data_IF_424874725246
#
_entry.id   IF_424874725246
#
_cell.length_a   1.000
_cell.length_b   1.000
_cell.length_c   1.000
_cell.angle_alpha   90.00
_cell.angle_beta   90.00
_cell.angle_gamma   90.00
#
_symmetry.space_group_name_H-M   'P 1'
#
loop_
_entity.id
_entity.type
_entity.pdbx_description
1 polymer ?
#
# COMPACT_ATOMS: atom_id res chain seq x y z
N UNK A 1 -0.68 -17.82 12.87
CA UNK A 1 0.52 -17.09 13.88
C UNK A 1 1.40 -16.54 13.18
N UNK A 2 1.72 -15.32 13.14
CA UNK A 2 2.04 -14.47 11.60
C UNK A 2 3.82 -14.38 12.10
N UNK A 3 4.46 -15.34 11.87
CA UNK A 3 6.26 -15.15 12.65
C UNK A 3 6.44 -14.13 12.27
N UNK A 4 7.22 -13.15 13.04
CA UNK A 4 8.21 -12.20 12.58
C UNK A 4 9.51 -13.32 12.04
N UNK A 5 9.55 -13.27 10.55
CA UNK A 5 10.56 -13.70 9.64
C UNK A 5 11.29 -12.90 10.04
N UNK A 6 13.00 -13.04 10.27
CA UNK A 6 14.31 -12.51 10.62
C UNK A 6 14.12 -11.28 9.07
N UNK A 7 13.50 -11.18 8.55
CA UNK A 7 13.63 -9.73 7.68
C UNK A 7 15.00 -8.87 8.00
N UNK A 8 15.88 -8.80 6.79
CA UNK A 8 16.87 -8.05 7.54
C UNK A 8 16.27 -6.37 7.78
N UNK A 9 16.93 -5.97 8.65
CA UNK A 9 16.39 -4.97 9.02
C UNK A 9 16.66 -3.69 8.79
N UNK A 10 15.48 -3.13 8.49
CA UNK A 10 15.05 -1.97 7.58
C UNK A 10 16.00 -0.78 7.63
N UNK A 11 16.75 -0.15 6.78
CA UNK A 11 17.34 1.13 6.90
C UNK A 11 16.68 2.43 7.89
N UNK A 12 17.52 2.99 8.45
CA UNK A 12 16.80 3.80 9.36
C UNK A 12 15.73 4.94 9.06
N UNK A 13 14.82 4.84 9.90
CA UNK A 13 13.89 5.74 9.96
C UNK A 13 12.71 5.19 8.99
N UNK A 14 12.77 3.76 8.34
CA UNK A 14 11.27 3.00 7.32
C UNK A 14 10.63 2.24 8.75
N UNK A 15 9.22 2.99 8.18
CA UNK A 15 8.41 2.42 8.89
C UNK A 15 7.36 1.04 8.32
N UNK A 16 7.16 0.12 8.75
CA UNK A 16 6.24 -1.00 7.75
C UNK A 16 5.09 -1.52 8.82
N UNK A 17 3.69 -1.23 8.12
CA UNK A 17 2.68 -0.91 9.48
C UNK A 17 2.21 -2.44 9.30
N UNK A 18 2.13 -3.13 10.09
CA UNK A 18 1.99 -4.66 10.27
C UNK A 18 0.17 -4.66 9.59
N UNK A 19 -0.18 -5.77 9.27
CA UNK A 19 0.85 -7.22 8.87
C UNK A 19 1.65 -6.91 7.43
N UNK A 20 2.88 -7.58 7.77
CA UNK A 20 3.56 -7.72 6.30
C UNK A 20 3.76 -9.01 6.35
N UNK A 21 3.42 -9.08 4.72
CA UNK A 21 2.95 -10.70 4.53
C UNK A 21 4.54 -10.90 3.70
N UNK A 22 4.96 -12.08 3.80
CA UNK A 22 6.37 -11.77 3.00
C UNK A 22 6.22 -13.42 2.23
N UNK A 23 6.98 -13.94 1.64
CA UNK A 23 7.16 -15.94 1.42
C UNK A 23 8.28 -16.00 2.03
N UNK A 24 9.29 -15.76 2.06
CA UNK A 24 10.79 -16.04 3.14
C UNK A 24 11.29 -14.75 3.98
N UNK A 25 10.92 -13.71 3.47
CA UNK A 25 11.67 -12.62 3.99
C UNK A 25 13.11 -12.52 4.01
N UNK A 26 13.90 -13.40 3.63
CA UNK A 26 15.45 -13.25 3.10
C UNK A 26 15.56 -12.64 2.13
N UNK A 27 15.31 -12.26 1.20
CA UNK A 27 15.51 -11.09 -0.37
C UNK A 27 14.70 -10.23 -0.25
N UNK A 28 13.98 -9.84 0.53
CA UNK A 28 13.42 -8.51 0.89
C UNK A 28 14.05 -7.03 1.60
N UNK A 29 14.44 -6.22 0.97
CA UNK A 29 15.42 -5.19 1.50
C UNK A 29 14.75 -4.04 2.01
N UNK A 30 14.60 -2.87 2.58
CA UNK A 30 13.82 -1.58 2.76
C UNK A 30 15.45 -0.50 2.70
N UNK A 31 15.62 0.26 1.86
CA UNK A 31 16.37 1.70 1.86
C UNK A 31 16.01 2.46 3.33
N UNK A 32 16.57 3.56 3.88
CA UNK A 32 16.07 4.28 4.71
C UNK A 32 15.05 5.05 4.27
N UNK A 33 14.02 5.75 5.60
CA UNK A 33 13.06 6.47 5.51
C UNK A 33 12.01 6.44 4.37
N UNK A 34 11.87 4.79 4.26
CA UNK A 34 10.50 4.36 3.50
C UNK A 34 9.40 3.95 4.29
N UNK A 35 8.37 4.46 3.71
CA UNK A 35 7.00 3.96 4.31
C UNK A 35 6.16 2.96 3.34
N UNK A 36 5.73 1.71 4.22
CA UNK A 36 4.65 0.87 3.84
C UNK A 36 3.49 0.88 4.93
N UNK A 37 1.93 1.03 3.86
CA UNK A 37 1.33 1.31 4.80
C UNK A 37 0.47 -0.29 5.15
N UNK A 38 -0.86 -0.21 5.92
CA UNK A 38 -1.51 -1.50 6.12
C UNK A 38 -1.56 -2.52 5.12
N UNK A 39 -0.60 -3.58 5.65
CA UNK A 39 -1.21 -4.79 5.03
C UNK A 39 -0.23 -4.94 3.50
N UNK A 40 1.02 -4.82 3.53
CA UNK A 40 1.70 -4.70 2.36
C UNK A 40 1.98 -6.41 2.30
N UNK A 41 2.24 -7.04 0.93
CA UNK A 41 2.37 -8.66 0.17
C UNK A 41 3.70 -8.09 -0.55
N UNK A 42 5.14 -9.00 -0.42
CA UNK A 42 6.26 -8.95 -0.98
C UNK A 42 6.51 -10.29 -1.39
N UNK A 43 6.20 -11.01 -2.36
CA UNK A 43 6.99 -11.95 -2.64
C UNK A 43 7.64 -12.25 -3.32
N UNK A 44 8.80 -12.49 -1.97
CA UNK A 44 10.37 -12.27 -2.42
C UNK A 44 11.50 -13.42 -2.92
N UNK A 45 10.94 -14.35 -3.70
CA UNK A 45 10.88 -15.92 -4.55
C UNK A 45 12.18 -15.20 -5.05
N UNK A 46 12.68 -13.77 -5.70
CA UNK A 46 13.95 -13.25 -6.33
C UNK A 46 13.87 -12.01 -5.19
N UNK A 47 15.33 -11.54 -5.16
CA UNK A 47 15.85 -10.21 -4.68
C UNK A 47 14.71 -9.09 -4.97
N UNK A 48 14.13 -8.10 -3.91
CA UNK A 48 13.13 -7.31 -4.02
C UNK A 48 14.35 -6.13 -3.25
N UNK A 49 14.59 -4.99 -3.78
CA UNK A 49 14.92 -3.94 -3.29
C UNK A 49 14.34 -2.67 -3.52
N UNK A 50 14.26 -2.52 -2.27
CA UNK A 50 13.54 -0.58 -2.26
C UNK A 50 14.86 0.12 -1.43
N UNK A 51 14.84 1.26 -2.62
CA UNK A 51 15.91 2.32 -2.15
C UNK A 51 15.26 3.36 -1.27
N UNK A 52 15.77 4.06 -0.91
CA UNK A 52 15.74 5.53 0.23
C UNK A 52 14.93 6.14 -0.18
N UNK A 53 14.01 6.73 0.31
CA UNK A 53 13.02 7.79 0.68
C UNK A 53 11.75 7.13 -0.32
N UNK A 54 11.23 5.83 0.02
CA UNK A 54 10.10 5.11 -1.15
C UNK A 54 8.86 5.19 -0.23
N UNK A 55 7.82 5.97 -0.46
CA UNK A 55 6.04 5.21 0.09
C UNK A 55 5.55 4.32 -1.00
N UNK A 56 5.22 3.51 -0.30
CA UNK A 56 4.57 1.81 -0.53
C UNK A 56 3.12 2.38 0.24
N UNK A 57 2.27 2.84 -0.51
CA UNK A 57 0.79 3.48 -0.65
C UNK A 57 0.64 4.77 -0.72
N UNK A 58 1.31 5.34 -1.65
CA UNK A 58 1.64 7.02 -1.58
C UNK A 58 0.38 7.33 -2.95
N UNK A 59 -0.74 6.91 -2.47
CA UNK A 59 -1.94 7.55 -3.36
C UNK A 59 -3.08 8.29 -1.98
N UNK A 60 -3.10 9.33 -2.35
CA UNK A 60 -4.23 10.41 -1.60
C UNK A 60 -5.74 9.64 -2.17
N UNK A 61 -6.56 9.38 -1.18
CA UNK A 61 -7.93 9.05 -1.12
C UNK A 61 -8.23 10.03 -0.51
N UNK A 62 -9.44 11.00 -1.05
CA UNK A 62 -10.07 12.28 -1.04
C UNK A 62 -11.58 11.30 0.11
N UNK A 63 -11.52 12.55 1.20
CA UNK A 63 -12.26 12.40 1.58
C UNK A 63 -14.34 11.94 1.11
N UNK A 64 -14.88 10.86 1.96
CA UNK A 64 -16.31 10.46 1.52
C UNK A 64 -15.71 9.40 -0.05
N UNK A 65 -14.71 9.10 -0.24
CA UNK A 65 -14.51 8.44 -1.29
C UNK A 65 -14.99 6.54 -1.02
N UNK A 66 -15.59 6.07 -1.73
CA UNK A 66 -15.78 5.03 -1.81
C UNK A 66 -14.61 3.86 -2.62
N UNK A 67 -14.11 2.66 -2.42
CA UNK A 67 -13.36 1.94 -3.17
C UNK A 67 -14.18 0.92 -3.19
N UNK A 68 -14.05 0.18 -4.36
CA UNK A 68 -15.11 -1.27 -4.51
C UNK A 68 -13.85 -2.29 -3.86
N UNK A 69 -14.35 -3.31 -3.18
CA UNK A 69 -13.43 -4.38 -3.48
C UNK A 69 -12.73 -4.90 -4.37
N UNK A 70 -11.69 -5.68 -4.32
CA UNK A 70 -10.48 -5.95 -5.55
C UNK A 70 -10.03 -4.30 -6.34
N UNK A 71 -10.27 -3.55 -6.09
CA UNK A 71 -9.44 -2.21 -6.90
C UNK A 71 -8.36 -2.27 -6.21
N UNK A 72 -7.12 -1.91 -7.51
CA UNK A 72 -5.94 -1.51 -7.15
C UNK A 72 -6.05 -0.38 -7.87
N UNK A 73 -5.65 0.96 -6.70
CA UNK A 73 -5.65 1.84 -6.45
C UNK A 73 -4.44 2.12 -6.68
N UNK A 74 -3.80 3.02 -8.51
CA UNK A 74 -2.39 3.18 -8.94
C UNK A 74 -2.22 4.97 -9.11
N UNK A 75 -3.33 5.47 -8.60
CA UNK A 75 -3.04 7.36 -8.41
C UNK A 75 -4.13 7.77 -7.99
N UNK A 76 -4.27 8.93 -7.50
CA UNK A 76 -4.93 9.98 -6.36
C UNK A 76 -6.53 9.74 -6.69
N UNK A 77 -7.28 9.56 -5.65
CA UNK A 77 -8.66 9.51 -5.39
C UNK A 77 -9.43 11.22 -5.36
N UNK A 78 -10.18 11.71 -6.05
CA UNK A 78 -10.84 12.90 -5.59
C UNK A 78 -11.64 12.73 -4.84
N UNK A 79 -12.09 13.47 -3.28
CA UNK A 79 -13.06 13.62 -2.67
C UNK A 79 -14.62 13.19 -2.92
N UNK A 80 -15.62 12.32 -2.59
CA UNK A 80 -16.85 12.09 -2.92
C UNK A 80 -16.94 11.15 -4.31
N UNK A 81 -16.12 10.25 -4.77
CA UNK A 81 -16.05 9.77 -5.48
C UNK A 81 -16.21 8.02 -5.34
N UNK A 82 -17.08 7.15 -6.22
CA UNK A 82 -16.76 5.70 -6.05
C UNK A 82 -15.90 5.12 -7.41
N UNK A 83 -14.85 4.30 -6.87
CA UNK A 83 -13.68 3.88 -7.46
C UNK A 83 -13.82 2.56 -7.49
N UNK A 84 -13.32 1.99 -8.43
CA UNK A 84 -13.41 0.37 -8.90
C UNK A 84 -12.70 -0.27 -10.55
N UNK A 85 -11.93 -1.36 -9.89
CA UNK A 85 -11.13 -2.17 -10.57
C UNK A 85 -9.97 -2.33 -10.55
N UNK A 86 -9.19 -2.62 -11.81
CA UNK A 86 -7.45 -2.67 -11.92
C UNK A 86 -7.27 -2.25 -13.05
N UNK A 87 -6.64 -0.84 -12.94
CA UNK A 87 -6.49 -0.27 -12.09
C UNK A 87 -7.65 0.38 -11.65
N UNK A 88 -8.11 1.24 -10.70
CA UNK A 88 -8.98 1.77 -10.51
C UNK A 88 -9.41 2.76 -10.96
N UNK A 89 -10.55 3.20 -11.28
CA UNK A 89 -11.08 4.34 -11.92
C UNK A 89 -12.56 4.59 -11.53
N UNK A 90 -12.43 6.02 -11.05
CA UNK A 90 -14.10 6.97 -10.79
C UNK A 90 -14.87 6.40 -12.00
N UNK A 91 -16.08 5.96 -11.07
CA UNK A 91 -17.08 5.37 -11.99
C UNK A 91 -18.65 6.38 -11.64
N UNK A 92 -18.23 6.74 -10.66
CA UNK A 92 -19.41 7.89 -10.13
C UNK A 92 -18.74 8.94 -9.29
N UNK A 93 -19.85 10.12 -9.60
CA UNK A 93 -19.48 11.06 -8.72
C UNK A 93 -20.65 10.88 -7.29
N UNK A 94 -20.40 11.37 -5.80
CA UNK A 94 -21.11 11.15 -4.48
C UNK A 94 -21.84 12.00 -4.53
N UNK A 95 -22.91 12.84 -4.15
CA UNK A 95 -23.79 13.66 -3.92
C UNK A 95 -23.21 14.03 -2.72
N UNK A 96 -22.51 15.25 -1.90
CA UNK A 96 -22.62 14.84 -0.59
C UNK A 96 -23.68 15.71 -0.02
N UNK A 97 -24.87 16.30 -0.34
CA UNK A 97 -26.12 16.68 0.06
C UNK A 97 -26.87 15.49 -0.04
N UNK A 98 -26.78 14.37 -0.48
CA UNK A 98 -27.78 13.48 -1.30
C UNK A 98 -28.07 12.17 0.49
N UNK A 99 -28.65 11.87 1.05
CA UNK A 99 -28.87 11.11 2.28
C UNK A 99 -28.34 9.35 1.71
#
# INVERSE_FOLDING_TARGET
MCTVVPMTAPGEGTEIRPPLHVDSGSHLRFGARCSADHGPVALDVAPITVGDDVELGGVAIGENTVVGAGAVVTRDLPANVVAVGDPARVVRTLDPAAP
#
